data_IF_747335338891
#
_entry.id   IF_747335338891
#
_cell.length_a   1.000
_cell.length_b   1.000
_cell.length_c   1.000
_cell.angle_alpha   90.00
_cell.angle_beta   90.00
_cell.angle_gamma   90.00
#
_symmetry.space_group_name_H-M   'P 1'
#
loop_
_entity.id
_entity.type
_entity.pdbx_description
1 polymer ?
#
# COMPACT_ATOMS: atom_id res chain seq x y z
N UNK A 1 -17.10 -18.80 -13.46
CA UNK A 1 -15.96 -18.39 -13.01
C UNK A 1 -15.30 -17.65 -12.10
N UNK A 2 -15.01 -17.28 -11.57
CA UNK A 2 -14.72 -16.03 -10.56
C UNK A 2 -13.07 -15.53 -11.57
N UNK A 3 -12.95 -14.70 -12.25
CA UNK A 3 -11.56 -14.38 -12.79
C UNK A 3 -11.00 -14.09 -11.84
N UNK A 4 -9.29 -14.64 -12.00
CA UNK A 4 -8.15 -14.40 -10.63
C UNK A 4 -7.44 -13.02 -11.50
N UNK A 5 -7.21 -11.85 -10.81
CA UNK A 5 -6.26 -10.93 -11.57
C UNK A 5 -5.56 -10.98 -10.58
N UNK A 6 -4.40 -10.44 -11.15
CA UNK A 6 -3.00 -10.24 -10.06
C UNK A 6 -2.41 -8.55 -9.76
N UNK A 7 -2.39 -8.49 -8.75
CA UNK A 7 -1.47 -7.24 -8.29
C UNK A 7 -0.28 -7.36 -7.69
N UNK A 8 0.39 -6.29 -8.83
CA UNK A 8 2.10 -6.88 -8.55
C UNK A 8 2.70 -6.03 -7.63
N UNK A 9 3.00 -5.77 -6.86
CA UNK A 9 3.56 -4.78 -5.86
C UNK A 9 5.27 -5.28 -5.20
N UNK A 10 6.17 -4.58 -6.11
CA UNK A 10 7.38 -4.82 -6.40
C UNK A 10 7.87 -5.79 -6.98
N UNK A 11 7.78 -7.07 -6.44
CA UNK A 11 8.45 -9.08 -6.49
C UNK A 11 7.83 -9.44 -5.88
N UNK A 12 6.49 -9.19 -5.86
CA UNK A 12 5.51 -9.65 -4.69
C UNK A 12 3.91 -9.65 -5.49
N UNK A 13 3.16 -10.83 -5.91
CA UNK A 13 2.19 -10.77 -6.66
C UNK A 13 1.08 -11.46 -5.46
N UNK A 14 -0.08 -10.63 -5.31
CA UNK A 14 -1.51 -10.77 -4.84
C UNK A 14 -2.42 -11.12 -5.54
N UNK A 15 -2.82 -12.57 -5.52
CA UNK A 15 -4.01 -13.13 -6.26
C UNK A 15 -5.62 -12.15 -5.58
N UNK A 16 -6.36 -11.76 -6.52
CA UNK A 16 -7.89 -11.21 -6.80
C UNK A 16 -8.65 -11.28 -7.56
N UNK A 17 -9.90 -11.65 -6.83
CA UNK A 17 -11.00 -11.71 -7.10
C UNK A 17 -11.73 -11.03 -6.94
N UNK A 18 -13.03 -10.30 -7.62
CA UNK A 18 -13.86 -9.51 -7.45
C UNK A 18 -15.62 -10.45 -6.84
N UNK A 19 -15.61 -9.33 -6.12
CA UNK A 19 -17.17 -10.27 -5.49
C UNK A 19 -18.18 -9.28 -6.66
N UNK A 20 -19.45 -9.58 -6.08
CA UNK A 20 -20.56 -10.21 -6.78
C UNK A 20 -20.97 -8.55 -7.04
N UNK A 21 -20.75 -7.36 -5.91
CA UNK A 21 -20.68 -6.14 -6.07
C UNK A 21 -19.43 -5.34 -7.04
N UNK A 22 -18.57 -6.06 -7.14
CA UNK A 22 -17.33 -5.62 -8.31
C UNK A 22 -16.53 -5.27 -6.95
N UNK A 23 -16.72 -5.15 -5.68
CA UNK A 23 -15.15 -4.87 -4.88
C UNK A 23 -14.16 -6.51 -5.04
N UNK A 24 -13.04 -6.29 -4.18
CA UNK A 24 -12.03 -6.74 -4.63
C UNK A 24 -11.65 -7.56 -3.54
N UNK A 25 -11.63 -8.67 -3.95
CA UNK A 25 -11.15 -9.81 -2.83
C UNK A 25 -9.59 -10.36 -2.63
N UNK A 26 -8.97 -10.10 -1.90
CA UNK A 26 -7.62 -10.84 -2.02
C UNK A 26 -6.94 -11.99 -1.37
N UNK A 27 -6.21 -12.49 -2.21
CA UNK A 27 -5.88 -13.79 -1.58
C UNK A 27 -5.38 -13.89 -0.35
N UNK A 28 -5.66 -14.55 1.11
CA UNK A 28 -5.06 -14.20 2.36
C UNK A 28 -3.60 -15.36 2.37
N UNK A 29 -3.49 -16.41 1.51
CA UNK A 29 -2.12 -16.92 1.58
C UNK A 29 -1.13 -15.83 1.14
N UNK A 30 -1.40 -15.22 0.12
CA UNK A 30 -0.62 -14.12 -1.14
C UNK A 30 -0.25 -12.87 0.52
N UNK A 31 -1.04 -12.67 0.71
CA UNK A 31 -0.99 -11.42 2.18
C UNK A 31 -0.19 -11.79 2.87
N UNK A 32 -0.34 -13.42 3.66
CA UNK A 32 0.23 -13.73 4.48
C UNK A 32 1.94 -14.00 4.20
N UNK A 33 2.18 -14.15 3.20
CA UNK A 33 3.67 -14.62 2.67
C UNK A 33 4.14 -13.13 2.20
N UNK A 34 3.54 -12.07 1.65
CA UNK A 34 4.18 -11.01 1.72
C UNK A 34 4.73 -10.23 3.23
N UNK A 35 3.63 -10.38 4.34
CA UNK A 35 3.74 -10.07 5.60
C UNK A 35 4.68 -11.11 6.86
N UNK A 36 5.28 -12.20 5.62
CA UNK A 36 6.02 -13.05 6.80
C UNK A 36 5.27 -13.50 7.57
N UNK A 37 4.02 -13.60 7.95
CA UNK A 37 3.15 -14.28 8.63
C UNK A 37 2.92 -16.08 8.44
N UNK A 38 3.52 -16.45 9.79
CA UNK A 38 3.58 -17.97 9.72
C UNK A 38 2.68 -18.86 9.14
N UNK A 39 1.77 -18.26 9.70
CA UNK A 39 0.27 -18.92 10.10
C UNK A 39 -1.07 -18.14 9.90
N UNK A 40 -1.51 -18.60 8.84
CA UNK A 40 -2.72 -17.88 8.41
C UNK A 40 -4.04 -18.29 8.93
N UNK A 41 -3.64 -19.47 10.07
CA UNK A 41 -4.89 -19.74 10.73
C UNK A 41 -4.62 -18.95 12.07
N UNK A 42 -3.69 -18.38 12.52
CA UNK A 42 -4.22 -17.23 13.51
C UNK A 42 -4.78 -16.17 13.17
N UNK A 43 -4.63 -15.72 11.89
CA UNK A 43 -5.53 -15.03 11.81
C UNK A 43 -6.90 -14.96 11.57
N UNK A 44 -7.80 -15.92 11.01
CA UNK A 44 -8.94 -16.67 11.18
C UNK A 44 -9.39 -17.58 12.65
N UNK A 45 -8.61 -17.45 13.36
CA UNK A 45 -8.92 -17.65 14.76
C UNK A 45 -10.01 -16.73 16.02
N UNK A 46 -11.40 -16.80 15.37
CA UNK A 46 -12.47 -15.90 15.74
C UNK A 46 -12.05 -16.08 16.88
N UNK A 47 -12.42 -14.54 17.97
CA UNK A 47 -12.52 -14.34 18.95
C UNK A 47 -13.43 -15.55 19.71
N UNK A 48 -13.45 -16.76 20.39
CA UNK A 48 -13.39 -17.47 21.23
C UNK A 48 -13.23 -16.67 22.64
N UNK A 49 -14.47 -16.78 23.41
CA UNK A 49 -14.44 -16.05 24.42
C UNK A 49 -12.96 -16.34 25.64
N UNK A 50 -13.10 -14.67 26.11
CA UNK A 50 -12.13 -14.73 27.26
C UNK A 50 -11.98 -15.66 28.06
N UNK A 51 -10.99 -17.07 27.77
CA UNK A 51 -10.81 -18.25 28.92
C UNK A 51 -9.90 -17.23 29.89
N UNK A 52 -10.11 -17.10 31.11
CA UNK A 52 -10.10 -16.77 32.18
C UNK A 52 -7.83 -16.58 32.82
N UNK A 53 -7.69 -17.76 32.00
CA UNK A 53 -5.82 -17.99 32.21
C UNK A 53 -5.23 -18.68 30.71
N UNK A 54 -6.12 -18.29 29.76
CA UNK A 54 -4.96 -18.70 28.86
C UNK A 54 -4.11 -16.95 28.59
N UNK A 55 -3.08 -16.84 28.27
CA UNK A 55 -2.31 -16.13 27.78
C UNK A 55 -2.69 -15.56 26.37
N UNK A 56 -3.26 -14.56 26.12
CA UNK A 56 -3.99 -14.17 24.99
C UNK A 56 -3.02 -14.31 23.66
N UNK A 57 -3.50 -15.54 22.90
CA UNK A 57 -3.27 -16.15 21.80
C UNK A 57 -3.35 -15.14 20.68
N UNK A 58 -2.98 -14.74 20.47
CA UNK A 58 -3.11 -13.21 19.24
C UNK A 58 -4.26 -13.67 18.72
N UNK A 59 -5.52 -12.53 19.35
CA UNK A 59 -6.78 -13.16 19.07
C UNK A 59 -6.96 -12.83 17.46
N UNK A 60 -7.70 -13.70 16.79
CA UNK A 60 -7.54 -13.67 15.36
C UNK A 60 -8.02 -12.19 14.85
N UNK A 61 -7.49 -11.85 14.00
CA UNK A 61 -7.80 -10.49 13.36
C UNK A 61 -8.72 -10.16 12.55
N UNK A 62 -9.43 -10.92 11.75
CA UNK A 62 -10.44 -11.15 10.83
C UNK A 62 -11.58 -10.66 11.34
N UNK A 63 -13.01 -10.10 10.78
CA UNK A 63 -13.77 -9.58 10.79
C UNK A 63 -14.65 -11.32 9.68
N UNK A 64 -15.58 -12.34 10.27
CA UNK A 64 -15.78 -13.29 9.76
C UNK A 64 -16.35 -12.80 8.32
N UNK A 65 -17.66 -12.03 8.74
CA UNK A 65 -18.06 -11.40 7.61
C UNK A 65 -17.30 -11.07 5.85
N UNK A 66 -16.12 -10.77 6.16
CA UNK A 66 -15.13 -10.42 5.02
C UNK A 66 -13.95 -11.52 4.62
N UNK A 67 -14.34 -12.57 5.22
CA UNK A 67 -13.54 -14.14 4.69
C UNK A 67 -15.00 -14.71 4.09
N UNK A 68 -13.98 -15.46 2.86
CA UNK A 68 -14.59 -16.10 1.71
C UNK A 68 -13.78 -17.37 1.02
N UNK A 69 -14.29 -18.55 1.21
CA UNK A 69 -13.58 -19.90 0.47
C UNK A 69 -13.96 -19.58 -0.92
N UNK A 70 -13.07 -19.61 -2.07
CA UNK A 70 -13.29 -19.33 -3.51
C UNK A 70 -12.35 -20.89 -3.81
N UNK A 71 -12.51 -21.45 -4.74
CA UNK A 71 -12.73 -22.45 -5.33
C UNK A 71 -11.59 -21.92 -6.74
N UNK A 72 -10.53 -21.84 -7.20
CA UNK A 72 -9.48 -21.48 -8.21
C UNK A 72 -9.09 -22.21 -8.64
N UNK A 73 -8.69 -22.50 -9.68
CA UNK A 73 -7.96 -23.28 -10.93
C UNK A 73 -6.58 -22.68 -10.62
N UNK A 74 -5.67 -23.61 -10.11
CA UNK A 74 -4.30 -23.58 -10.06
C UNK A 74 -3.72 -24.69 -10.60
N UNK A 75 -2.20 -24.34 -10.90
CA UNK A 75 -1.31 -25.29 -11.67
C UNK A 75 -1.63 -26.46 -11.28
N UNK A 76 -1.92 -26.74 -9.97
CA UNK A 76 -2.01 -28.14 -8.77
C UNK A 76 -3.73 -28.78 -9.10
N UNK A 77 -4.53 -28.18 -10.04
CA UNK A 77 -6.11 -28.18 -10.09
C UNK A 77 -6.74 -26.90 -9.23
N UNK A 78 -7.80 -27.26 -9.04
CA UNK A 78 -8.69 -26.73 -8.84
C UNK A 78 -8.37 -26.52 -6.89
N UNK A 79 -8.56 -26.06 -6.58
CA UNK A 79 -7.99 -25.34 -4.70
C UNK A 79 -8.79 -24.73 -4.20
N UNK A 80 -9.40 -24.75 -3.14
CA UNK A 80 -10.22 -23.97 -2.10
C UNK A 80 -9.05 -22.95 -1.53
N UNK A 81 -9.54 -21.89 -1.58
CA UNK A 81 -8.59 -20.47 -1.56
C UNK A 81 -9.02 -19.93 -0.74
N UNK A 82 -8.44 -18.94 0.53
CA UNK A 82 -9.37 -18.22 1.34
C UNK A 82 -9.15 -16.79 0.61
N UNK A 83 -10.04 -16.10 0.40
CA UNK A 83 -9.87 -14.80 0.01
C UNK A 83 -10.31 -13.45 1.36
N UNK A 84 -9.83 -12.19 1.87
CA UNK A 84 -10.11 -11.91 2.36
C UNK A 84 -10.64 -10.06 1.35
N UNK A 85 -11.47 -9.78 2.20
CA UNK A 85 -11.76 -8.55 1.65
C UNK A 85 -11.08 -6.74 2.17
N UNK A 86 -11.21 -5.61 1.70
CA UNK A 86 -10.13 -4.71 1.86
C UNK A 86 -10.32 -4.31 3.24
N UNK A 87 -11.28 -4.08 4.09
CA UNK A 87 -11.24 -4.23 6.00
C UNK A 87 -10.44 -5.00 6.45
N UNK A 88 -10.43 -6.13 6.16
CA UNK A 88 -9.28 -7.01 6.71
C UNK A 88 -8.25 -6.88 6.23
N UNK A 89 -8.12 -6.97 4.69
CA UNK A 89 -6.57 -6.80 4.27
C UNK A 89 -5.87 -5.72 5.30
N UNK A 90 -6.69 -4.53 5.05
CA UNK A 90 -5.77 -3.46 6.14
C UNK A 90 -6.13 -3.52 7.64
N UNK A 91 -6.81 -4.39 8.43
CA UNK A 91 -6.85 -5.38 9.58
C UNK A 91 -5.04 -5.99 9.91
N UNK A 92 -4.95 -6.87 8.67
CA UNK A 92 -3.65 -7.74 8.86
C UNK A 92 -2.45 -6.94 8.44
N UNK A 93 -2.42 -5.48 7.52
CA UNK A 93 -1.55 -4.63 7.17
C UNK A 93 -1.26 -3.59 8.65
N UNK A 94 -1.84 -3.34 9.25
CA UNK A 94 -1.82 -2.54 10.43
C UNK A 94 -1.41 -3.50 11.58
N UNK A 95 -1.28 -4.34 11.58
CA UNK A 95 -0.88 -5.43 12.77
C UNK A 95 0.50 -6.01 12.53
N UNK A 96 1.02 -4.97 10.95
CA UNK A 96 2.43 -5.87 10.95
C UNK A 96 3.73 -5.04 11.51
N UNK A 97 4.70 -5.64 11.80
CA UNK A 97 5.90 -5.13 12.15
C UNK A 97 6.88 -5.05 10.68
N UNK A 98 6.28 -5.55 9.57
CA UNK A 98 7.02 -5.43 8.64
C UNK A 98 7.49 -3.85 7.95
N UNK A 99 8.65 -3.59 7.29
CA UNK A 99 8.97 -2.22 7.11
C UNK A 99 8.06 -2.06 6.18
N UNK A 100 7.54 -2.21 4.89
CA UNK A 100 6.82 -2.55 3.90
C UNK A 100 5.13 -2.02 4.43
N UNK A 101 5.13 -2.81 5.58
CA UNK A 101 3.87 -2.60 6.35
C UNK A 101 3.54 -1.13 7.37
N UNK A 102 4.89 -0.97 7.62
CA UNK A 102 4.92 0.19 8.54
C UNK A 102 5.17 1.53 7.88
N UNK A 103 5.54 1.84 6.52
CA UNK A 103 6.17 2.81 5.80
C UNK A 103 4.26 3.17 4.88
N UNK A 104 3.82 1.75 4.58
CA UNK A 104 2.21 2.58 4.70
C UNK A 104 1.24 2.47 5.41
N UNK A 105 1.49 1.98 6.45
CA UNK A 105 0.93 2.49 8.20
C UNK A 105 1.44 4.38 8.26
N UNK A 106 2.45 4.40 8.33
CA UNK A 106 3.02 5.97 8.46
C UNK A 106 2.05 6.78 7.55
N UNK A 107 2.54 5.93 6.19
CA UNK A 107 1.94 7.35 5.12
C UNK A 107 0.01 7.25 5.81
N UNK A 108 -0.77 6.66 6.09
CA UNK A 108 -1.96 6.72 6.10
C UNK A 108 -2.36 7.10 7.43
N UNK A 109 -1.33 7.35 8.47
CA UNK A 109 -1.27 8.10 9.54
C UNK A 109 -1.18 9.84 9.50
N UNK A 110 -0.14 9.83 8.71
CA UNK A 110 0.37 11.20 8.51
C UNK A 110 -0.14 11.99 7.41
N UNK A 111 -0.74 11.07 6.74
CA UNK A 111 -0.95 12.23 5.16
C UNK A 111 -2.52 11.83 4.89
N UNK A 112 -2.85 10.57 4.90
CA UNK A 112 -3.94 10.20 4.72
C UNK A 112 -5.47 10.29 5.54
N UNK A 113 -5.16 9.83 6.77
CA UNK A 113 -6.23 10.08 7.59
C UNK A 113 -6.28 11.58 8.35
N UNK A 114 -5.55 12.24 8.66
CA UNK A 114 -5.50 13.82 8.68
C UNK A 114 -6.01 14.62 7.42
N UNK A 115 -5.68 14.25 6.71
CA UNK A 115 -6.18 14.94 5.12
C UNK A 115 -7.75 14.66 5.59
N UNK A 116 -8.10 13.57 5.62
CA UNK A 116 -9.62 12.89 5.14
C UNK A 116 -10.62 14.06 6.84
N UNK A 117 -9.97 13.65 7.76
CA UNK A 117 -10.31 14.40 8.96
C UNK A 117 -10.87 15.97 9.12
N UNK A 118 -9.60 16.55 8.15
CA UNK A 118 -9.52 17.91 7.98
C UNK A 118 -10.52 18.25 6.83
N UNK A 119 -10.23 17.75 5.74
CA UNK A 119 -11.18 18.44 3.97
C UNK A 119 -12.16 17.52 3.87
N UNK A 120 -12.36 15.90 4.50
CA UNK A 120 -13.65 15.02 4.24
C UNK A 120 -13.09 14.64 2.42
N UNK A 121 -11.54 14.65 2.43
CA UNK A 121 -11.58 14.04 0.87
C UNK A 121 -10.09 13.78 1.01
N UNK A 122 -9.62 12.71 0.08
CA UNK A 122 -8.01 12.62 -0.41
C UNK A 122 -8.06 12.24 -1.59
N UNK A 123 -7.36 13.12 -2.13
CA UNK A 123 -6.54 13.01 -3.47
C UNK A 123 -5.48 12.49 -3.73
N UNK A 124 -4.75 11.38 -4.20
CA UNK A 124 -3.88 11.32 -4.52
C UNK A 124 -3.08 11.70 -5.69
N UNK A 125 -3.64 12.03 -6.67
CA UNK A 125 -3.14 12.53 -7.74
C UNK A 125 -3.05 14.42 -7.32
N UNK A 126 -3.64 15.31 -6.36
CA UNK A 126 -3.29 16.49 -5.77
C UNK A 126 -1.94 16.50 -5.73
N UNK A 127 -2.50 15.21 -4.12
CA UNK A 127 -0.90 15.33 -3.34
C UNK A 127 0.52 15.34 -4.35
N UNK A 128 0.32 14.33 -5.16
CA UNK A 128 1.36 13.92 -5.95
C UNK A 128 1.62 14.99 -6.71
N UNK A 129 0.83 16.20 -7.57
CA UNK A 129 1.22 17.33 -8.34
C UNK A 129 1.51 18.65 -7.27
N UNK A 130 1.37 18.88 -6.21
CA UNK A 130 1.39 19.47 -4.81
C UNK A 130 3.43 18.84 -4.76
N UNK A 131 3.44 18.15 -4.06
CA UNK A 131 4.43 17.75 -4.22
C UNK A 131 5.86 17.91 -5.36
N UNK A 132 5.49 17.37 -6.45
CA UNK A 132 5.90 17.69 -7.93
C UNK A 132 6.04 19.33 -7.51
N UNK A 133 5.04 20.46 -7.53
CA UNK A 133 5.22 21.59 -7.15
C UNK A 133 6.48 21.85 -6.20
N UNK A 134 6.01 21.50 -5.30
CA UNK A 134 7.01 22.05 -4.57
C UNK A 134 8.40 21.64 -4.15
N UNK A 135 8.98 20.71 -5.26
CA UNK A 135 10.23 20.31 -5.60
C UNK A 135 10.76 21.04 -6.82
N UNK A 136 9.80 21.73 -7.71
CA UNK A 136 10.13 22.03 -8.88
C UNK A 136 10.50 23.97 -8.13
N UNK A 137 9.88 24.45 -7.17
CA UNK A 137 9.90 25.28 -6.75
C UNK A 137 11.38 25.65 -5.96
N UNK A 138 11.22 24.64 -5.13
CA UNK A 138 12.67 24.48 -4.24
C UNK A 138 13.89 24.73 -5.22
N UNK A 139 13.42 23.89 -6.39
CA UNK A 139 15.18 24.07 -7.39
C UNK A 139 14.93 25.48 -8.38
N UNK A 140 13.89 26.21 -8.25
CA UNK A 140 14.16 27.83 -9.06
C UNK A 140 14.74 28.44 -7.82
N UNK A 141 14.44 28.41 -6.41
CA UNK A 141 14.63 29.30 -5.36
C UNK A 141 16.42 28.91 -5.11
N UNK A 142 16.68 27.61 -5.55
CA UNK A 142 18.19 26.90 -5.43
C UNK A 142 18.90 27.87 -6.33
N UNK A 143 18.33 28.21 -7.61
CA UNK A 143 19.15 29.02 -8.97
C UNK A 143 19.50 30.13 -8.83
N UNK A 144 18.29 30.82 -7.73
CA UNK A 144 18.38 32.54 -7.52
C UNK A 144 19.55 32.89 -6.39
N UNK A 145 19.83 31.27 -5.39
CA UNK A 145 20.73 32.16 -4.23
C UNK A 145 22.28 31.96 -5.09
N UNK A 146 22.43 31.80 -6.21
CA UNK A 146 23.57 31.11 -6.59
C UNK A 146 25.10 32.65 -6.64
N UNK A 147 25.27 32.91 -5.95
CA UNK A 147 26.86 33.33 -5.71
C UNK A 147 27.30 33.08 -4.36
N UNK A 148 28.94 32.51 -4.56
CA UNK A 148 29.91 32.70 -3.39
C UNK A 148 30.40 31.33 -3.34
N UNK A 149 31.87 30.80 -3.17
CA UNK A 149 32.08 29.98 -2.59
C UNK A 149 32.18 28.44 -3.37
N UNK A 150 33.56 28.09 -4.00
CA UNK A 150 33.79 26.54 -4.78
C UNK A 150 33.47 25.38 -4.06
N UNK A 151 33.67 25.27 -2.27
CA UNK A 151 33.18 24.22 -1.64
C UNK A 151 31.83 23.81 -1.90
N UNK A 152 30.97 25.09 -1.56
CA UNK A 152 29.70 24.81 -1.63
C UNK A 152 29.19 24.47 -3.41
N UNK A 153 30.19 24.11 -4.09
CA UNK A 153 29.25 24.16 -5.73
C UNK A 153 29.12 22.62 -5.97
N UNK A 154 30.15 21.45 -5.36
CA UNK A 154 30.11 20.32 -5.65
C UNK A 154 29.11 19.84 -4.92
N UNK A 155 28.48 20.04 -3.37
CA UNK A 155 27.31 19.85 -2.81
C UNK A 155 26.40 20.47 -3.21
N UNK A 156 26.35 21.26 -3.99
CA UNK A 156 25.20 21.86 -4.75
C UNK A 156 25.01 21.43 -6.03
N UNK A 157 25.91 21.01 -6.94
CA UNK A 157 25.77 20.10 -7.99
C UNK A 157 25.39 18.68 -7.38
N UNK A 158 25.68 17.98 -6.57
CA UNK A 158 24.76 16.98 -5.99
C UNK A 158 23.23 17.01 -5.93
N UNK A 159 23.02 17.94 -4.88
CA UNK A 159 22.07 18.27 -4.75
C UNK A 159 20.79 18.71 -5.70
N UNK A 160 21.14 19.73 -6.86
CA UNK A 160 20.50 19.78 -8.06
C UNK A 160 20.34 18.54 -8.66
N UNK A 161 20.95 17.34 -8.78
CA UNK A 161 21.12 16.10 -10.04
C UNK A 161 20.15 15.43 -8.77
N UNK A 162 20.34 15.27 -7.23
CA UNK A 162 19.01 14.80 -6.57
C UNK A 162 17.32 15.41 -6.90
N UNK A 163 17.21 16.41 -6.44
CA UNK A 163 16.29 17.10 -6.78
C UNK A 163 15.73 16.89 -8.16
N UNK A 164 16.81 16.98 -9.47
CA UNK A 164 16.27 16.70 -10.87
C UNK A 164 15.55 15.12 -11.06
N UNK A 165 16.42 14.27 -10.57
CA UNK A 165 16.29 12.89 -10.34
C UNK A 165 14.76 12.71 -9.62
N UNK A 166 14.27 13.16 -8.68
CA UNK A 166 13.37 13.46 -7.56
C UNK A 166 12.12 13.99 -8.86
N UNK A 167 12.43 15.34 -9.13
CA UNK A 167 11.32 15.33 -10.23
C UNK A 167 10.97 14.56 -10.97
N UNK A 168 11.29 13.80 -11.65
CA UNK A 168 11.83 13.27 -12.99
C UNK A 168 10.96 11.59 -12.73
N UNK A 169 10.87 11.27 -11.04
CA UNK A 169 10.89 10.20 -10.52
C UNK A 169 9.01 10.51 -10.38
N UNK A 170 8.93 11.82 -10.27
CA UNK A 170 7.64 12.03 -8.94
C UNK A 170 6.81 12.03 -11.08
N UNK A 171 7.12 12.83 -11.87
CA UNK A 171 6.48 12.69 -12.84
C UNK A 171 6.42 12.12 -13.69
N UNK A 172 7.27 10.99 -13.44
CA UNK A 172 6.95 9.00 -14.07
C UNK A 172 6.06 8.61 -13.50
N UNK A 173 5.39 8.85 -11.74
CA UNK A 173 5.24 8.23 -11.37
C UNK A 173 3.62 8.23 -11.49
N UNK A 174 3.32 9.76 -11.47
CA UNK A 174 2.36 10.59 -11.48
C UNK A 174 1.81 10.43 -13.01
N UNK A 175 2.63 10.13 -14.04
CA UNK A 175 2.13 9.48 -15.38
C UNK A 175 1.60 7.98 -15.33
N UNK A 176 2.47 6.90 -14.97
CA UNK A 176 2.21 5.60 -15.13
C UNK A 176 1.00 5.49 -13.55
N UNK A 177 0.74 6.08 -12.72
CA UNK A 177 -0.11 6.14 -12.04
C UNK A 177 -2.13 6.13 -12.51
N UNK A 178 -1.76 7.77 -13.22
CA UNK A 178 -3.08 7.94 -14.26
C UNK A 178 -3.08 8.18 -15.59
N UNK A 179 -2.46 7.69 -16.16
CA UNK A 179 -2.72 7.36 -18.11
C UNK A 179 -3.49 6.20 -18.32
N UNK A 180 -4.12 5.06 -16.91
CA UNK A 180 -5.05 3.60 -16.96
C UNK A 180 -5.97 4.19 -16.78
N UNK A 181 -6.62 5.75 -16.70
CA UNK A 181 -7.93 5.83 -15.84
C UNK A 181 -8.83 6.65 -17.21
N UNK A 182 -8.32 6.86 -18.18
CA UNK A 182 -9.21 6.85 -19.35
C UNK A 182 -9.36 5.59 -20.19
N UNK A 183 -10.70 4.99 -19.35
CA UNK A 183 -11.28 4.21 -20.07
C UNK A 183 -12.77 4.34 -19.61
N UNK A 184 -13.98 5.27 -20.42
CA UNK A 184 -15.19 5.07 -20.36
C UNK A 184 -15.28 6.44 -19.90
#
# INVERSE_FOLDING_TARGET
MNAVTHFDFKSSSVRIVLDDNGEPLFCLADVCKILNISRSSDLLQIQRGYVKNETPKRHGALDPIGVQKISVSTNGGKQELIFINEPNLYRVIFRSNKPEALNFQNWVFSEVLPSLRKTGTYSARQTAFDELNRLCMQEKVSKEKGTFHSHGMHRRKHEKRLNALRINTCKANIQMTFEGVHHE
#
